data_IF_345292824830
#
_entry.id   IF_345292824830
#
_cell.length_a   1.000
_cell.length_b   1.000
_cell.length_c   1.000
_cell.angle_alpha   90.00
_cell.angle_beta   90.00
_cell.angle_gamma   90.00
#
_symmetry.space_group_name_H-M   'P 1'
#
loop_
_entity.id
_entity.type
_entity.pdbx_description
1 polymer ?
#
# COMPACT_ATOMS: atom_id res chain seq x y z
N UNK A 1 -11.66 9.80 3.36
CA UNK A 1 -10.68 8.63 3.47
C UNK A 1 -9.39 9.14 2.69
N UNK A 2 -9.32 9.79 1.89
CA UNK A 2 -7.92 9.92 0.92
C UNK A 2 -7.67 10.89 1.85
N UNK A 3 -7.58 11.76 2.20
CA UNK A 3 -6.56 12.81 3.84
C UNK A 3 -7.03 11.97 4.72
N UNK A 4 -7.25 10.75 5.11
CA UNK A 4 -7.06 10.12 6.49
C UNK A 4 -5.76 9.11 6.16
N UNK A 5 -6.23 8.66 4.81
CA UNK A 5 -4.45 7.91 4.27
C UNK A 5 -3.39 8.18 4.10
N UNK A 6 -3.60 9.55 3.35
CA UNK A 6 -2.17 10.50 3.25
C UNK A 6 -1.88 11.21 4.98
N UNK A 7 -2.92 11.22 5.85
CA UNK A 7 -2.31 11.22 7.19
C UNK A 7 -1.39 10.48 8.03
N UNK A 8 -2.40 9.27 7.61
CA UNK A 8 -1.37 7.93 8.24
C UNK A 8 -0.18 7.38 8.30
N UNK A 9 0.12 7.92 6.48
CA UNK A 9 1.44 7.61 6.01
C UNK A 9 2.48 8.94 6.12
N UNK A 10 1.61 10.24 6.93
CA UNK A 10 2.57 11.37 7.68
C UNK A 10 3.05 11.99 6.16
N UNK A 11 2.29 12.14 5.45
CA UNK A 11 2.03 13.02 3.95
C UNK A 11 3.33 12.02 2.86
N UNK A 12 3.58 10.97 3.23
CA UNK A 12 4.67 10.45 2.27
C UNK A 12 3.85 9.80 1.07
N UNK A 13 2.58 9.30 0.96
CA UNK A 13 1.83 8.94 0.05
C UNK A 13 0.07 9.44 0.55
N UNK A 14 -0.17 10.20 -1.06
CA UNK A 14 -1.47 10.76 -1.53
C UNK A 14 -2.01 9.62 -2.23
N UNK A 15 -2.96 9.09 -1.77
CA UNK A 15 -3.86 8.19 -3.16
C UNK A 15 -4.62 8.65 -4.13
N UNK A 16 -4.49 8.91 -5.10
CA UNK A 16 -5.64 9.78 -5.91
C UNK A 16 -7.11 9.35 -6.06
N UNK A 17 -7.72 10.03 -6.08
CA UNK A 17 -9.65 9.66 -6.52
C UNK A 17 -9.40 8.41 -7.20
N UNK A 18 -8.74 8.32 -8.41
CA UNK A 18 -8.53 7.18 -9.58
C UNK A 18 -8.20 6.54 -8.98
N UNK A 19 -7.23 5.54 -7.67
CA UNK A 19 -6.97 4.97 -7.01
C UNK A 19 -8.19 4.07 -6.17
N UNK A 20 -8.76 5.02 -4.96
CA UNK A 20 -9.08 4.77 -4.31
C UNK A 20 -10.74 4.57 -4.36
N UNK A 21 -11.56 4.85 -5.14
CA UNK A 21 -12.97 5.05 -5.77
C UNK A 21 -13.41 3.35 -6.42
N UNK A 22 -12.36 3.01 -7.12
CA UNK A 22 -12.76 1.55 -7.64
C UNK A 22 -12.77 0.22 -6.46
N UNK A 23 -11.60 0.93 -5.74
CA UNK A 23 -11.18 -0.63 -4.71
C UNK A 23 -12.67 -0.40 -3.89
N UNK A 24 -13.29 0.83 -3.04
CA UNK A 24 -14.43 1.21 -2.18
C UNK A 24 -15.51 0.51 -3.12
N UNK A 25 -15.82 0.67 -4.29
CA UNK A 25 -16.71 0.06 -5.10
C UNK A 25 -16.46 -1.28 -4.75
N UNK A 26 -15.51 -2.19 -5.09
CA UNK A 26 -15.71 -3.60 -4.73
C UNK A 26 -16.12 -4.24 -3.45
N UNK A 27 -15.09 -3.31 -2.92
CA UNK A 27 -15.40 -3.69 -1.22
C UNK A 27 -16.70 -3.78 -1.02
N UNK A 28 -17.94 -2.50 -1.59
CA UNK A 28 -19.08 -2.94 -1.77
C UNK A 28 -19.80 -3.64 -2.39
N UNK A 29 -19.85 -3.89 -3.70
CA UNK A 29 -19.78 -5.34 -4.10
C UNK A 29 -19.76 -6.27 -3.93
N UNK A 30 -18.56 -6.77 -2.93
CA UNK A 30 -18.70 -7.95 -2.00
C UNK A 30 -19.22 -7.79 -0.74
N UNK A 31 -19.92 -6.82 -0.43
CA UNK A 31 -20.35 -6.80 0.68
C UNK A 31 -19.50 -6.36 2.05
N UNK A 32 -18.04 -6.43 1.94
CA UNK A 32 -17.58 -5.94 2.84
C UNK A 32 -17.83 -4.31 3.49
N UNK A 33 -17.93 -3.85 2.42
CA UNK A 33 -18.18 -2.27 3.10
C UNK A 33 -19.56 -2.00 2.70
N UNK A 34 -20.45 -1.24 3.59
CA UNK A 34 -21.94 -0.75 3.12
C UNK A 34 -21.81 0.47 2.73
N UNK A 35 -22.59 1.20 2.11
CA UNK A 35 -22.73 2.42 2.16
C UNK A 35 -24.10 3.55 2.53
N UNK A 36 -24.12 4.21 3.76
CA UNK A 36 -24.59 5.04 3.86
C UNK A 36 -25.26 6.41 3.87
N UNK A 37 -26.41 7.30 3.34
CA UNK A 37 -26.39 8.93 3.27
C UNK A 37 -26.53 9.32 4.34
N UNK A 38 -25.59 10.27 4.44
CA UNK A 38 -26.18 10.85 6.09
C UNK A 38 -25.85 12.56 5.68
N UNK A 39 -27.12 13.81 5.79
CA UNK A 39 -26.96 14.60 5.29
C UNK A 39 -26.22 14.76 3.94
N UNK A 40 -27.07 14.56 2.96
CA UNK A 40 -26.11 14.10 1.97
C UNK A 40 -24.89 13.99 1.24
N UNK A 41 -24.27 13.21 2.72
CA UNK A 41 -23.17 12.53 1.96
C UNK A 41 -22.77 11.06 2.36
N UNK A 42 -22.38 10.41 1.24
CA UNK A 42 -22.03 8.98 1.52
C UNK A 42 -20.86 8.73 2.55
N UNK A 43 -21.22 7.94 3.33
CA UNK A 43 -20.70 7.36 4.69
C UNK A 43 -20.54 6.12 4.52
N UNK A 44 -19.17 5.33 4.67
CA UNK A 44 -18.61 4.11 4.09
C UNK A 44 -18.44 3.47 5.26
N UNK A 45 -19.20 2.34 5.49
CA UNK A 45 -18.83 1.48 6.89
C UNK A 45 -18.79 0.26 6.48
N UNK A 46 -17.55 -0.63 7.85
CA UNK A 46 -17.18 -1.74 7.45
C UNK A 46 -18.10 -2.89 7.79
N UNK A 47 -18.73 -3.92 7.00
CA UNK A 47 -19.18 -4.79 7.82
C UNK A 47 -19.15 -5.84 8.67
N UNK A 48 -20.11 -6.42 9.56
CA UNK A 48 -19.23 -7.46 10.42
C UNK A 48 -18.55 -8.57 9.07
N UNK A 49 -19.03 -9.21 8.06
CA UNK A 49 -18.39 -9.82 6.97
C UNK A 49 -17.00 -9.18 6.78
N UNK A 50 -16.69 -7.68 6.31
CA UNK A 50 -15.51 -7.20 6.34
C UNK A 50 -14.77 -6.99 7.33
N UNK A 51 -15.01 -6.92 8.89
CA UNK A 51 -14.68 -6.96 10.04
C UNK A 51 -13.36 -8.59 9.94
N UNK A 52 -14.26 -9.46 9.62
CA UNK A 52 -13.96 -10.83 9.72
C UNK A 52 -12.73 -11.47 8.13
N UNK A 53 -13.25 -10.83 7.56
CA UNK A 53 -12.29 -10.97 6.01
C UNK A 53 -11.05 -9.95 6.48
N UNK A 54 -10.70 -8.77 7.00
CA UNK A 54 -9.45 -8.09 7.42
C UNK A 54 -8.83 -8.96 8.75
N UNK A 55 -9.90 -9.75 9.84
CA UNK A 55 -8.93 -9.94 10.74
C UNK A 55 -8.34 -11.32 10.20
N UNK A 56 -8.65 -12.10 9.15
CA UNK A 56 -7.78 -13.34 8.51
C UNK A 56 -6.77 -12.78 7.85
N UNK A 57 -7.16 -12.00 7.02
CA UNK A 57 -6.08 -11.78 5.72
C UNK A 57 -5.21 -10.79 6.81
N UNK A 58 -5.28 -10.45 8.06
CA UNK A 58 -4.67 -10.02 8.90
C UNK A 58 -3.44 -11.09 9.70
N UNK A 59 -4.10 -12.28 9.71
CA UNK A 59 -3.58 -13.26 10.16
C UNK A 59 -2.54 -13.62 9.44
N UNK A 60 -3.27 -13.85 8.26
CA UNK A 60 -2.61 -14.67 7.20
C UNK A 60 -1.16 -13.70 6.84
N UNK A 61 -1.11 -12.56 6.74
CA UNK A 61 -0.49 -11.84 6.14
C UNK A 61 0.67 -11.61 7.61
N UNK A 62 0.33 -12.01 8.76
CA UNK A 62 1.43 -12.06 10.05
C UNK A 62 2.18 -13.40 9.66
N UNK A 63 1.19 -14.38 9.32
CA UNK A 63 1.48 -16.01 9.40
C UNK A 63 2.75 -15.95 8.32
N UNK A 64 2.41 -14.81 7.06
CA UNK A 64 3.24 -15.45 5.88
C UNK A 64 4.52 -14.60 6.14
N UNK A 65 4.30 -13.58 6.62
CA UNK A 65 5.87 -12.34 7.48
C UNK A 65 6.48 -13.33 8.29
N UNK A 66 5.94 -14.49 9.10
CA UNK A 66 6.49 -15.03 10.48
C UNK A 66 7.42 -16.42 10.18
N UNK A 67 6.50 -16.89 8.53
CA UNK A 67 7.02 -18.31 8.70
C UNK A 67 7.88 -18.28 7.56
N UNK A 68 7.80 -17.67 6.82
CA UNK A 68 8.94 -17.76 5.10
C UNK A 68 9.92 -16.88 5.14
N UNK A 69 11.31 -17.72 5.55
CA UNK A 69 12.35 -16.80 5.62
C UNK A 69 13.15 -16.31 4.58
N UNK A 70 12.72 -16.39 3.39
CA UNK A 70 12.51 -15.82 2.11
C UNK A 70 12.39 -14.26 1.92
N UNK A 71 11.09 -14.79 2.36
CA UNK A 71 9.83 -12.62 2.62
C UNK A 71 10.46 -12.47 3.41
N UNK A 72 11.44 -12.95 4.54
CA UNK A 72 11.79 -12.08 5.74
C UNK A 72 13.03 -11.44 5.04
N UNK A 73 14.10 -11.80 4.25
CA UNK A 73 14.92 -11.37 3.31
C UNK A 73 14.54 -10.20 2.88
N UNK A 74 13.20 -10.55 2.31
CA UNK A 74 12.49 -9.54 1.08
C UNK A 74 12.26 -8.48 1.89
N UNK A 75 11.78 -8.02 2.88
CA UNK A 75 10.56 -7.43 3.64
C UNK A 75 12.16 -6.48 4.48
N UNK A 76 13.07 -7.55 5.08
CA UNK A 76 14.48 -7.09 5.71
C UNK A 76 14.77 -5.73 4.49
N UNK A 77 15.26 -6.29 3.48
CA UNK A 77 15.68 -5.32 2.19
C UNK A 77 15.04 -4.14 2.16
N UNK A 78 13.57 -4.45 1.70
CA UNK A 78 12.98 -3.26 1.22
C UNK A 78 12.57 -2.23 2.81
N UNK A 79 12.82 -3.00 4.02
CA UNK A 79 13.03 -1.86 5.14
C UNK A 79 14.55 -1.04 5.35
N UNK A 80 15.16 -2.12 5.42
CA UNK A 80 16.97 -0.68 5.10
C UNK A 80 16.84 -0.04 3.84
N UNK A 81 16.28 -0.28 3.08
CA UNK A 81 15.68 1.13 1.62
C UNK A 81 15.19 1.84 2.44
N UNK A 82 14.13 2.05 3.11
CA UNK A 82 13.42 2.61 3.85
C UNK A 82 14.06 3.15 4.89
N UNK A 83 15.02 2.64 5.61
CA UNK A 83 15.72 3.43 6.87
C UNK A 83 17.11 4.23 5.90
N UNK A 84 17.51 3.68 4.90
CA UNK A 84 18.54 4.72 4.51
C UNK A 84 18.00 6.10 3.92
N UNK A 85 16.69 5.78 3.34
CA UNK A 85 15.97 6.88 2.92
C UNK A 85 15.79 7.97 4.09
N UNK A 86 15.66 7.32 4.94
CA UNK A 86 14.89 7.83 6.52
C UNK A 86 16.20 9.11 6.98
N UNK A 87 16.95 8.25 6.84
CA UNK A 87 18.35 8.82 6.99
C UNK A 87 19.09 9.75 6.66
N UNK A 88 18.52 9.79 5.28
CA UNK A 88 19.20 10.74 4.15
C UNK A 88 18.48 12.11 3.88
N UNK A 89 16.67 11.81 4.99
CA UNK A 89 16.36 12.72 4.75
C UNK A 89 15.66 14.12 4.39
N UNK A 90 17.29 14.63 5.19
CA UNK A 90 17.41 16.23 5.07
C UNK A 90 17.93 16.70 3.80
N UNK A 91 18.74 15.90 2.96
CA UNK A 91 19.15 15.54 1.63
C UNK A 91 18.18 15.46 0.63
N UNK A 92 17.21 14.12 0.77
CA UNK A 92 15.96 14.57 -0.11
C UNK A 92 15.24 15.57 0.07
N UNK A 93 15.09 16.95 0.54
CA UNK A 93 14.85 17.93 1.00
C UNK A 93 15.26 18.40 -0.85
N UNK A 94 15.88 18.29 -1.45
CA UNK A 94 16.51 18.91 -2.69
C UNK A 94 15.80 18.33 -3.83
N UNK A 95 15.11 18.66 -4.65
CA UNK A 95 13.84 18.77 -5.58
C UNK A 95 14.81 17.35 -6.33
N UNK A 96 16.18 17.76 -6.78
CA UNK A 96 16.71 17.08 -8.00
C UNK A 96 16.94 15.91 -7.28
N UNK A 97 17.66 15.46 -6.07
CA UNK A 97 17.88 14.68 -5.48
C UNK A 97 16.97 13.64 -5.03
N UNK A 98 16.03 14.45 -4.84
CA UNK A 98 14.25 13.28 -4.43
C UNK A 98 14.32 12.69 -6.12
N UNK A 99 14.13 13.46 -6.99
CA UNK A 99 13.64 12.73 -8.39
C UNK A 99 14.67 11.96 -8.77
N UNK A 100 15.89 12.04 -8.78
CA UNK A 100 16.80 11.28 -9.29
C UNK A 100 16.88 9.92 -8.49
N UNK A 101 16.16 10.05 -7.10
CA UNK A 101 16.02 8.91 -6.04
C UNK A 101 14.62 7.84 -6.72
N UNK A 102 13.86 8.48 -6.47
CA UNK A 102 12.16 8.19 -7.11
C UNK A 102 12.57 7.59 -8.15
N UNK A 103 13.62 8.09 -9.46
CA UNK A 103 13.85 7.16 -10.53
C UNK A 103 14.70 5.96 -10.61
N UNK A 104 15.28 5.94 -9.37
CA UNK A 104 15.49 5.07 -8.82
C UNK A 104 15.35 3.36 -8.30
N UNK A 105 14.07 4.17 -7.45
CA UNK A 105 12.87 3.19 -6.81
C UNK A 105 11.93 2.91 -8.09
N UNK A 106 11.53 3.88 -9.26
CA UNK A 106 10.70 3.31 -10.00
C UNK A 106 11.02 2.05 -10.93
N UNK A 107 12.55 2.89 -11.24
CA UNK A 107 13.95 1.49 -11.96
C UNK A 107 13.61 -0.17 -11.64
N UNK A 108 13.58 0.21 -10.16
CA UNK A 108 13.81 -1.28 -9.76
C UNK A 108 12.36 -2.02 -9.32
N UNK A 109 11.16 -1.06 -9.32
CA UNK A 109 10.31 -1.61 -9.60
C UNK A 109 10.14 -2.38 -10.83
N UNK A 110 9.70 -1.78 -11.79
CA UNK A 110 10.25 -2.35 -13.09
C UNK A 110 10.52 -3.46 -13.19
N UNK A 111 11.76 -3.74 -12.83
CA UNK A 111 12.60 -4.96 -12.95
C UNK A 111 12.30 -6.21 -12.27
N UNK A 112 11.15 -5.65 -11.35
CA UNK A 112 11.18 -6.94 -10.35
C UNK A 112 9.59 -6.88 -10.72
N UNK A 113 8.70 -5.60 -11.48
CA UNK A 113 7.73 -6.90 -12.30
C UNK A 113 7.87 -7.23 -13.67
N UNK A 114 8.93 -7.26 -14.37
CA UNK A 114 9.42 -7.73 -15.53
C UNK A 114 9.92 -9.50 -14.74
N UNK A 115 10.66 -9.51 -14.12
CA UNK A 115 10.71 -11.04 -13.13
C UNK A 115 9.83 -11.42 -12.95
N UNK A 116 8.75 -11.42 -12.32
CA UNK A 116 7.58 -11.68 -11.46
C UNK A 116 6.60 -11.78 -13.15
N UNK A 117 6.67 -11.10 -14.05
CA UNK A 117 5.68 -11.43 -15.06
C UNK A 117 6.27 -12.72 -15.96
N UNK A 118 7.84 -12.54 -15.77
CA UNK A 118 8.69 -14.16 -16.47
C UNK A 118 8.28 -15.55 -16.23
N UNK A 119 8.31 -15.27 -14.42
CA UNK A 119 7.39 -16.77 -13.85
C UNK A 119 5.96 -16.91 -14.37
N UNK A 120 5.16 -16.23 -14.54
CA UNK A 120 3.86 -16.19 -14.76
C UNK A 120 3.41 -16.72 -16.44
N UNK A 121 4.80 -16.87 -17.16
CA UNK A 121 4.15 -17.15 -19.08
C UNK A 121 5.08 -18.57 -18.76
N UNK A 122 5.18 -19.40 -17.85
CA UNK A 122 5.62 -20.53 -17.45
C UNK A 122 5.01 -21.34 -16.76
#
# INVERSE_FOLDING_TARGET
>A
IIKTIEKKFSGLYKPSPGSVYPVIKSLVSEGLVKVDNVNGKKIYVITDSGRSTYKEMKEEAKNFFSQNNQYRKLTRSLFDIGLTLYNYKEILKDEKTFNEVMTVIDDCRKKIEAVLEGVKKE
#
